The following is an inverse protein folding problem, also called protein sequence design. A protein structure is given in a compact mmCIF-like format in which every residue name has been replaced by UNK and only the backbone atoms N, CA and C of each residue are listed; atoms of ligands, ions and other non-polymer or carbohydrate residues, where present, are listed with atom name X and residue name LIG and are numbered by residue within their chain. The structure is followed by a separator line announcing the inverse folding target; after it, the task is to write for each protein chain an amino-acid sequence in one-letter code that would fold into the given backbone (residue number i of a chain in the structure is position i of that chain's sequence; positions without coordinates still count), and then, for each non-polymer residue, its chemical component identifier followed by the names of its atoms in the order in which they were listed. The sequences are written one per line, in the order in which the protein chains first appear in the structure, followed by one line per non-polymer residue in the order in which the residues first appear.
data_IF_890942801297
#
_entry.id   IF_890942801297
#
_cell.length_a   1.000
_cell.length_b   1.000
_cell.length_c   1.000
_cell.angle_alpha   90.00
_cell.angle_beta   90.00
_cell.angle_gamma   90.00
#
_symmetry.space_group_name_H-M   'P 1'
#
loop_
_entity.id
_entity.type
_entity.pdbx_description
1 polymer ?
#
# COMPACT_ATOMS: atom_id res chain seq x y z
N UNK A 1 76.80 -7.10 54.25
CA UNK A 1 77.34 -8.76 53.48
C UNK A 1 76.54 -8.29 52.15
N UNK A 2 76.73 -8.19 51.37
CA UNK A 2 75.68 -7.74 49.99
C UNK A 2 75.95 -9.06 49.39
N UNK A 3 74.69 -9.80 49.33
CA UNK A 3 74.14 -10.89 48.57
C UNK A 3 74.11 -10.12 46.56
N UNK A 4 75.01 -11.38 46.00
CA UNK A 4 75.36 -10.50 44.61
C UNK A 4 74.13 -11.20 43.64
N UNK A 5 73.50 -10.28 42.34
CA UNK A 5 72.56 -10.66 41.84
C UNK A 5 73.07 -11.66 40.48
N UNK A 6 72.94 -12.29 39.49
CA UNK A 6 73.66 -12.84 38.50
C UNK A 6 72.68 -12.80 37.47
N UNK A 7 73.61 -12.09 36.39
CA UNK A 7 73.41 -11.71 35.04
C UNK A 7 74.13 -12.82 33.82
N UNK A 8 73.20 -13.73 33.39
CA UNK A 8 73.82 -14.75 32.45
C UNK A 8 73.10 -14.14 30.53
N UNK A 9 73.68 -13.86 30.65
CA UNK A 9 73.95 -13.86 29.05
C UNK A 9 73.65 -14.73 27.65
N UNK A 10 72.17 -14.83 27.35
CA UNK A 10 71.87 -15.91 26.67
C UNK A 10 71.27 -15.31 25.43
N UNK A 11 72.01 -15.53 23.87
CA UNK A 11 72.09 -15.19 22.89
C UNK A 11 70.62 -16.01 22.15
N UNK A 12 69.80 -15.07 22.04
CA UNK A 12 68.28 -16.13 21.90
C UNK A 12 68.47 -16.71 20.08
N UNK A 13 68.34 -17.35 19.57
CA UNK A 13 68.54 -18.01 18.42
C UNK A 13 67.14 -17.62 17.98
N UNK A 14 66.31 -16.85 17.38
CA UNK A 14 65.18 -16.70 16.66
C UNK A 14 64.72 -17.66 15.90
N UNK A 15 64.90 -18.98 15.61
CA UNK A 15 64.13 -20.10 15.10
C UNK A 15 62.13 -18.88 14.54
N UNK A 16 62.37 -18.33 13.78
CA UNK A 16 61.34 -17.67 12.77
C UNK A 16 60.65 -19.53 12.53
N UNK A 17 59.80 -19.92 13.81
CA UNK A 17 59.26 -20.85 13.30
C UNK A 17 57.49 -19.84 12.40
N UNK A 18 57.63 -20.29 10.78
CA UNK A 18 56.80 -19.69 10.46
C UNK A 18 55.66 -20.89 10.36
N UNK A 19 55.20 -20.15 11.19
CA UNK A 19 53.33 -20.98 11.82
C UNK A 19 52.78 -20.76 10.73
N UNK A 20 52.61 -22.80 10.30
CA UNK A 20 52.20 -22.85 9.35
C UNK A 20 50.48 -22.55 9.44
N UNK A 21 50.24 -21.52 8.63
CA UNK A 21 48.75 -20.82 8.97
C UNK A 21 47.51 -22.53 8.96
N UNK A 22 46.87 -22.48 9.77
CA UNK A 22 45.72 -23.43 9.91
C UNK A 22 44.84 -23.26 8.61
N UNK A 23 45.19 -24.52 7.90
CA UNK A 23 44.14 -24.50 6.24
C UNK A 23 42.67 -24.68 6.83
N UNK A 24 41.87 -23.29 7.09
CA UNK A 24 40.80 -23.67 7.63
C UNK A 24 39.75 -24.06 6.23
N UNK A 25 38.65 -24.11 6.33
CA UNK A 25 37.88 -24.12 5.37
C UNK A 25 37.79 -22.55 4.90
N UNK A 26 37.21 -22.01 3.12
CA UNK A 26 37.51 -20.95 2.74
C UNK A 26 35.81 -20.97 3.63
N UNK A 27 35.76 -19.14 3.44
CA UNK A 27 34.37 -18.59 4.04
C UNK A 27 34.04 -17.76 3.23
N UNK A 28 32.81 -17.51 2.60
CA UNK A 28 32.39 -16.59 1.79
C UNK A 28 31.18 -15.50 2.64
N UNK A 29 31.87 -14.23 3.45
CA UNK A 29 31.43 -12.83 4.02
C UNK A 29 30.17 -12.71 2.98
N UNK A 30 30.59 -12.70 1.97
CA UNK A 30 29.92 -11.36 0.88
C UNK A 30 29.91 -12.05 -0.49
N UNK A 31 28.77 -11.40 -1.34
CA UNK A 31 29.14 -11.51 -2.56
C UNK A 31 28.20 -10.33 -2.81
N UNK A 32 29.18 -9.66 -4.48
CA UNK A 32 28.52 -8.50 -4.67
C UNK A 32 28.39 -8.67 -6.59
N UNK A 33 27.78 -7.79 -7.13
CA UNK A 33 26.07 -7.23 -6.67
C UNK A 33 24.99 -8.58 -6.31
N UNK A 34 24.61 -8.73 -4.68
CA UNK A 34 23.56 -9.19 -4.76
C UNK A 34 22.31 -9.36 -5.64
N UNK A 35 22.42 -9.43 -6.41
CA UNK A 35 20.91 -8.73 -7.63
C UNK A 35 21.35 -9.84 -8.86
N UNK A 36 20.42 -10.49 -9.44
CA UNK A 36 20.43 -10.92 -10.72
C UNK A 36 21.14 -10.38 -11.65
N UNK A 37 22.19 -10.37 -12.63
CA UNK A 37 22.88 -9.79 -13.18
C UNK A 37 23.38 -11.18 -14.00
N UNK A 38 23.25 -11.58 -15.33
CA UNK A 38 23.54 -12.89 -15.81
C UNK A 38 25.10 -12.39 -16.76
N UNK A 39 25.29 -11.30 -16.49
CA UNK A 39 26.75 -10.62 -17.77
C UNK A 39 27.44 -9.94 -17.02
N UNK A 40 27.28 -9.62 -15.65
CA UNK A 40 28.19 -9.09 -15.21
C UNK A 40 29.23 -10.32 -13.92
N UNK A 41 30.05 -10.49 -14.08
CA UNK A 41 31.25 -11.19 -13.14
C UNK A 41 30.67 -10.94 -11.54
N UNK A 42 30.72 -11.59 -10.60
CA UNK A 42 30.75 -11.34 -9.17
C UNK A 42 31.83 -11.19 -8.15
N UNK A 43 31.95 -10.08 -7.57
CA UNK A 43 32.72 -10.25 -6.20
C UNK A 43 32.75 -10.98 -5.18
N UNK A 44 33.62 -11.98 -4.93
CA UNK A 44 32.89 -12.66 -3.71
C UNK A 44 34.65 -12.49 -2.19
N UNK A 45 33.68 -12.25 -1.26
CA UNK A 45 34.33 -11.54 -0.20
C UNK A 45 34.46 -12.52 0.83
N UNK A 46 35.09 -13.22 1.63
CA UNK A 46 35.51 -13.82 2.24
C UNK A 46 37.03 -14.19 2.94
N UNK A 47 36.76 -15.81 3.54
CA UNK A 47 38.44 -15.16 4.46
C UNK A 47 38.83 -16.96 4.05
N UNK A 48 40.40 -17.50 4.11
CA UNK A 48 40.70 -18.78 4.08
C UNK A 48 41.07 -19.08 2.05
N UNK A 49 40.69 -17.71 1.51
CA UNK A 49 40.82 -18.13 0.08
C UNK A 49 42.25 -18.22 -0.51
N UNK A 50 43.08 -19.15 -1.46
CA UNK A 50 43.52 -19.37 -1.85
C UNK A 50 43.53 -19.26 -3.63
N UNK A 51 45.19 -20.33 -4.06
CA UNK A 51 45.42 -19.75 -5.62
C UNK A 51 44.47 -20.86 -6.12
N UNK A 52 44.26 -22.10 -5.78
CA UNK A 52 43.56 -23.69 -5.66
C UNK A 52 41.82 -23.14 -5.41
N UNK A 53 41.45 -21.90 -4.49
CA UNK A 53 39.75 -21.92 -4.41
C UNK A 53 39.52 -22.11 -5.67
N UNK A 54 38.48 -23.20 -5.77
CA UNK A 54 37.06 -23.28 -6.44
C UNK A 54 35.97 -22.38 -5.90
N UNK A 55 35.12 -22.04 -7.00
CA UNK A 55 33.68 -21.39 -6.94
C UNK A 55 33.08 -22.66 -7.27
N UNK A 56 32.02 -23.08 -6.51
CA UNK A 56 30.51 -24.10 -7.24
C UNK A 56 29.18 -22.97 -7.23
N UNK A 57 28.45 -23.50 -8.19
CA UNK A 57 27.40 -22.67 -7.89
C UNK A 57 26.24 -23.93 -8.45
N UNK A 58 24.78 -23.38 -7.65
CA UNK A 58 23.76 -24.45 -8.13
C UNK A 58 23.28 -23.34 -8.27
N UNK A 59 21.75 -23.97 -8.99
CA UNK A 59 20.77 -23.36 -9.69
C UNK A 59 19.32 -24.34 -9.27
N UNK A 60 18.89 -24.06 -7.91
CA UNK A 60 17.47 -25.23 -7.93
C UNK A 60 16.80 -25.19 -8.57
N UNK A 61 15.83 -25.96 -9.01
CA UNK A 61 14.24 -26.21 -9.77
C UNK A 61 13.62 -25.03 -8.93
N UNK A 62 12.64 -24.75 -10.06
CA UNK A 62 11.33 -23.47 -9.31
C UNK A 62 10.37 -24.30 -8.69
N UNK A 63 10.55 -25.50 -7.71
CA UNK A 63 9.62 -25.61 -6.68
C UNK A 63 9.95 -25.19 -5.46
N UNK A 64 8.63 -24.21 -5.43
CA UNK A 64 8.08 -22.60 -4.49
C UNK A 64 6.88 -23.22 -4.18
N UNK A 65 6.68 -24.55 -3.81
CA UNK A 65 5.52 -24.97 -3.15
C UNK A 65 6.09 -25.45 -1.75
N UNK A 66 7.02 -25.56 -1.50
CA UNK A 66 7.50 -25.50 -0.17
C UNK A 66 9.03 -24.65 0.22
N UNK A 67 9.11 -24.46 1.56
CA UNK A 67 9.86 -24.05 2.42
C UNK A 67 11.56 -25.45 2.34
N UNK A 68 12.43 -25.18 2.00
CA UNK A 68 13.46 -26.28 2.93
C UNK A 68 14.07 -25.22 3.88
N UNK A 69 14.06 -26.64 4.95
CA UNK A 69 14.52 -26.51 6.17
C UNK A 69 16.13 -25.86 6.08
N UNK A 70 16.59 -26.00 5.30
CA UNK A 70 18.21 -25.34 5.33
C UNK A 70 19.13 -25.27 3.97
N UNK A 71 19.90 -25.21 3.63
CA UNK A 71 20.68 -25.40 2.60
C UNK A 71 21.67 -26.74 2.68
N UNK A 72 21.68 -26.81 1.54
CA UNK A 72 22.66 -27.83 1.00
C UNK A 72 24.07 -27.78 1.44
N UNK A 73 24.86 -28.17 2.56
CA UNK A 73 26.23 -27.86 3.65
C UNK A 73 27.38 -28.31 2.07
N UNK A 74 26.80 -28.82 1.02
CA UNK A 74 27.80 -29.28 -0.01
C UNK A 74 27.19 -29.24 -0.97
N UNK A 75 27.77 -28.99 -2.81
CA UNK A 75 27.10 -28.84 -3.68
C UNK A 75 26.20 -30.01 -4.18
N UNK A 76 24.94 -29.78 -4.59
CA UNK A 76 24.01 -30.95 -4.60
C UNK A 76 24.08 -31.64 -6.00
N UNK A 77 23.79 -32.29 -6.48
CA UNK A 77 23.45 -33.04 -8.33
C UNK A 77 23.19 -31.57 -8.93
N UNK A 78 23.92 -31.63 -9.90
CA UNK A 78 23.16 -30.86 -10.68
C UNK A 78 24.25 -29.27 -10.77
N UNK A 79 25.19 -28.90 -9.49
CA UNK A 79 26.13 -28.16 -9.33
C UNK A 79 27.37 -27.95 -10.32
N UNK A 80 28.02 -26.84 -10.39
CA UNK A 80 28.97 -26.41 -11.66
C UNK A 80 29.87 -25.73 -10.48
N UNK A 81 31.22 -26.01 -11.23
CA UNK A 81 32.19 -24.73 -11.04
C UNK A 81 32.35 -23.59 -11.43
N UNK A 82 31.81 -22.66 -11.16
CA UNK A 82 32.14 -21.50 -11.90
C UNK A 82 33.64 -20.64 -12.68
N UNK A 83 33.27 -20.37 -13.61
CA UNK A 83 34.59 -19.28 -14.54
C UNK A 83 35.32 -18.36 -13.67
N UNK A 84 36.37 -18.78 -12.60
CA UNK A 84 36.94 -17.80 -11.54
C UNK A 84 38.24 -16.92 -12.61
N UNK A 85 37.57 -15.85 -12.31
CA UNK A 85 38.61 -14.53 -13.21
C UNK A 85 40.10 -14.07 -12.51
N UNK A 86 39.65 -14.25 -11.14
CA UNK A 86 40.55 -13.63 -10.34
C UNK A 86 40.68 -13.69 -8.65
N UNK A 87 41.88 -14.44 -8.68
CA UNK A 87 42.08 -14.77 -6.89
C UNK A 87 42.52 -14.27 -5.97
N UNK A 88 42.59 -13.64 -4.59
CA UNK A 88 43.13 -12.58 -4.31
C UNK A 88 42.92 -13.83 -2.62
N UNK A 89 43.68 -13.50 -1.41
CA UNK A 89 43.38 -14.25 -0.09
C UNK A 89 42.31 -13.89 0.36
N UNK A 90 41.28 -12.83 0.09
CA UNK A 90 40.16 -12.52 0.62
C UNK A 90 39.39 -12.04 -0.39
N UNK A 91 39.31 -11.84 -1.49
CA UNK A 91 38.54 -11.53 -2.81
C UNK A 91 38.60 -12.66 -3.93
N UNK A 92 37.32 -13.05 -4.65
CA UNK A 92 37.78 -13.93 -5.75
C UNK A 92 36.33 -13.24 -6.59
N UNK A 93 37.07 -12.48 -7.83
CA UNK A 93 35.87 -12.63 -9.14
C UNK A 93 35.51 -14.08 -10.01
N UNK A 94 34.06 -14.21 -9.92
CA UNK A 94 33.51 -15.19 -10.69
C UNK A 94 32.47 -14.82 -11.21
N UNK A 95 32.48 -15.90 -12.61
CA UNK A 95 31.11 -15.79 -13.23
C UNK A 95 30.04 -16.46 -12.31
N UNK A 96 28.68 -15.59 -12.29
CA UNK A 96 27.74 -16.50 -10.97
C UNK A 96 26.56 -16.30 -11.60
N UNK A 97 25.81 -17.39 -11.81
CA UNK A 97 24.21 -17.20 -12.41
C UNK A 97 23.63 -17.73 -11.38
N UNK A 98 24.02 -19.07 -10.26
CA UNK A 98 23.52 -19.54 -9.76
C UNK A 98 23.25 -18.91 -8.45
N UNK A 99 22.10 -19.60 -7.63
CA UNK A 99 21.41 -18.89 -6.53
C UNK A 99 21.89 -19.18 -5.36
N UNK A 100 22.62 -20.40 -5.57
CA UNK A 100 23.48 -20.83 -3.77
C UNK A 100 25.16 -21.27 -4.16
N UNK A 101 25.81 -20.41 -3.19
CA UNK A 101 27.44 -20.65 -4.36
C UNK A 101 28.33 -21.35 -2.97
N UNK A 102 29.39 -21.84 -2.84
CA UNK A 102 30.40 -22.18 -2.42
C UNK A 102 31.61 -22.19 -2.36
N UNK A 103 32.97 -21.90 -2.03
CA UNK A 103 33.81 -22.02 -2.10
C UNK A 103 34.59 -23.22 -1.52
N UNK A 104 35.64 -23.48 -1.99
CA UNK A 104 36.30 -24.49 -2.36
C UNK A 104 37.85 -24.83 -2.15
N UNK A 105 38.67 -25.33 -0.91
CA UNK A 105 40.08 -25.56 -0.74
C UNK A 105 40.18 -26.77 -0.79
N UNK A 106 41.66 -27.23 -0.42
CA UNK A 106 42.13 -28.46 0.20
C UNK A 106 41.17 -28.80 1.59
N UNK A 107 40.48 -28.80 2.21
CA UNK A 107 40.06 -28.55 3.57
C UNK A 107 38.43 -28.21 3.50
N UNK A 108 37.82 -28.18 2.13
CA UNK A 108 36.56 -28.67 2.24
C UNK A 108 35.80 -27.61 1.24
N UNK A 109 34.17 -27.54 1.44
CA UNK A 109 33.74 -26.42 1.23
C UNK A 109 33.24 -25.25 2.12
N UNK A 110 32.99 -24.54 1.90
CA UNK A 110 32.64 -23.40 2.90
C UNK A 110 30.83 -23.50 3.05
N UNK A 111 30.96 -22.97 4.18
CA UNK A 111 28.62 -22.84 4.08
C UNK A 111 28.30 -22.54 2.91
N UNK A 112 27.01 -22.64 2.75
CA UNK A 112 26.46 -22.59 1.42
C UNK A 112 26.11 -21.12 1.36
N UNK A 113 26.18 -20.11 0.29
CA UNK A 113 25.70 -18.78 0.57
C UNK A 113 25.11 -18.61 -0.80
N UNK A 114 23.60 -17.82 -0.45
CA UNK A 114 22.55 -18.13 -0.56
C UNK A 114 22.58 -16.13 -1.43
N UNK A 115 22.08 -16.20 -2.86
CA UNK A 115 22.18 -14.90 -3.47
C UNK A 115 21.01 -14.69 -4.07
N UNK A 116 20.72 -13.35 -4.54
CA UNK A 116 19.53 -13.00 -5.43
C UNK A 116 17.91 -13.10 -5.03
N UNK A 117 17.96 -13.33 -4.19
CA UNK A 117 16.52 -13.76 -2.97
C UNK A 117 16.24 -12.48 -2.59
N UNK A 118 15.21 -12.38 -1.92
CA UNK A 118 14.19 -11.08 -1.34
C UNK A 118 15.00 -10.84 -0.01
N UNK A 119 15.43 -9.81 0.64
CA UNK A 119 15.48 -9.22 1.52
C UNK A 119 14.73 -8.67 2.27
N UNK A 120 13.95 -9.11 2.94
CA UNK A 120 12.87 -8.56 4.26
C UNK A 120 13.24 -7.64 5.20
N UNK A 121 12.90 -6.57 5.46
CA UNK A 121 13.43 -5.89 6.81
C UNK A 121 12.61 -5.50 7.71
N UNK A 122 10.68 -5.04 7.23
CA UNK A 122 9.96 -5.53 8.45
C UNK A 122 8.94 -4.95 7.90
N UNK A 123 7.66 -5.59 8.16
CA UNK A 123 6.58 -5.80 8.01
C UNK A 123 5.66 -4.64 8.78
N UNK A 124 4.67 -4.35 7.70
CA UNK A 124 3.58 -2.96 8.59
C UNK A 124 3.12 -3.46 9.84
N UNK A 125 2.23 -4.48 10.19
CA UNK A 125 1.81 -4.64 11.52
C UNK A 125 2.04 -5.73 12.17
N UNK A 126 2.40 -6.48 13.46
CA UNK A 126 2.33 -7.64 13.60
C UNK A 126 0.88 -8.23 14.44
N UNK A 127 -0.03 -7.22 13.63
CA UNK A 127 -1.48 -8.03 14.12
C UNK A 127 -2.30 -7.44 13.09
N UNK A 128 -2.98 -8.28 12.83
CA UNK A 128 -4.18 -8.13 11.54
C UNK A 128 -5.47 -9.15 11.80
N UNK A 129 -6.36 -7.56 10.87
CA UNK A 129 -7.83 -8.74 10.85
C UNK A 129 -8.07 -9.27 9.87
N UNK A 130 -8.68 -10.60 9.60
CA UNK A 130 -9.12 -10.82 8.31
C UNK A 130 -9.69 -9.87 7.41
N UNK A 131 -9.21 -9.88 6.10
CA UNK A 131 -9.53 -9.04 5.16
C UNK A 131 -8.53 -7.45 5.28
N UNK A 132 -7.53 -7.43 6.13
CA UNK A 132 -6.77 -6.41 6.48
C UNK A 132 -5.58 -6.52 5.07
N UNK A 133 -5.33 -5.21 4.77
CA UNK A 133 -3.98 -5.27 4.05
C UNK A 133 -2.79 -4.61 4.45
N UNK A 134 -1.82 -5.38 4.42
CA UNK A 134 -0.74 -5.45 4.91
C UNK A 134 0.69 -5.08 3.93
N UNK A 135 1.80 -4.38 4.50
CA UNK A 135 3.01 -4.26 3.28
C UNK A 135 4.43 -4.72 4.22
N UNK A 136 5.03 -5.17 2.84
CA UNK A 136 6.42 -5.76 3.48
C UNK A 136 7.62 -4.32 2.55
N UNK A 137 8.15 -4.19 3.62
CA UNK A 137 9.61 -3.59 2.78
C UNK A 137 10.84 -4.14 3.16
N UNK A 138 11.57 -3.91 2.02
CA UNK A 138 12.97 -4.67 1.77
C UNK A 138 13.77 -4.50 0.94
N UNK A 139 14.59 -5.01 0.13
CA UNK A 139 15.46 -5.06 -1.26
C UNK A 139 14.78 -6.24 -1.99
N UNK A 140 14.86 -5.92 -3.17
CA UNK A 140 14.48 -7.46 -4.58
C UNK A 140 13.27 -7.97 -3.71
N UNK A 141 12.13 -7.51 -3.08
CA UNK A 141 11.01 -8.59 -2.78
C UNK A 141 10.25 -8.61 -4.12
N UNK A 142 10.44 -8.01 -5.51
CA UNK A 142 9.70 -7.88 -6.58
C UNK A 142 10.62 -7.65 -7.79
N UNK A 143 11.66 -9.28 -8.08
CA UNK A 143 12.42 -9.46 -9.15
C UNK A 143 12.02 -9.29 -10.24
N UNK A 144 12.63 -8.29 -11.44
CA UNK A 144 11.72 -8.15 -12.71
C UNK A 144 11.80 -9.60 -13.69
N UNK A 145 10.36 -9.54 -13.83
CA UNK A 145 10.12 -10.86 -15.29
C UNK A 145 10.19 -12.40 -14.10
N UNK A 146 9.75 -12.14 -12.99
CA UNK A 146 9.99 -13.47 -11.93
C UNK A 146 8.12 -13.44 -11.34
N UNK A 147 8.18 -14.52 -10.92
CA UNK A 147 7.38 -14.61 -9.76
C UNK A 147 7.39 -14.02 -8.60
N UNK A 148 7.00 -13.07 -7.95
CA UNK A 148 6.97 -13.19 -6.69
C UNK A 148 6.09 -13.85 -5.92
N UNK A 149 6.06 -14.12 -4.76
CA UNK A 149 4.96 -15.11 -3.91
C UNK A 149 4.86 -14.66 -2.42
N UNK A 150 3.68 -14.63 -1.81
CA UNK A 150 4.09 -14.19 -0.42
C UNK A 150 2.98 -15.48 0.38
N UNK A 151 3.89 -16.00 1.35
CA UNK A 151 3.35 -17.14 2.36
C UNK A 151 3.14 -17.00 3.58
N UNK A 152 1.57 -17.03 4.24
CA UNK A 152 1.38 -17.26 5.57
C UNK A 152 1.90 -18.98 6.48
N UNK A 153 2.36 -18.82 7.21
CA UNK A 153 2.65 -20.40 7.49
C UNK A 153 2.54 -20.68 9.48
N UNK A 154 1.87 -22.00 9.56
CA UNK A 154 1.92 -21.78 10.91
C UNK A 154 2.31 -23.47 11.32
N UNK A 155 2.04 -24.37 12.49
CA UNK A 155 2.46 -25.80 12.95
C UNK A 155 1.13 -26.53 12.12
N UNK A 156 0.10 -26.11 11.43
CA UNK A 156 -0.91 -26.35 11.03
C UNK A 156 -1.73 -26.00 9.84
N UNK A 157 -1.28 -24.86 9.48
CA UNK A 157 -1.79 -23.87 7.77
C UNK A 157 -0.46 -23.49 7.16
N UNK A 158 -0.92 -23.58 5.71
CA UNK A 158 -0.17 -22.51 4.50
C UNK A 158 -1.38 -21.94 4.25
N UNK A 159 -0.71 -20.87 3.95
CA UNK A 159 -1.76 -19.91 3.08
C UNK A 159 -0.85 -18.94 2.24
N UNK A 160 -1.18 -19.29 0.95
CA UNK A 160 -0.41 -18.63 -0.12
C UNK A 160 -1.30 -17.21 -0.31
N UNK A 161 -1.10 -16.08 -0.08
CA UNK A 161 -1.79 -14.99 -0.32
C UNK A 161 -1.24 -14.19 -1.60
N UNK A 162 -2.35 -13.80 -1.93
CA UNK A 162 -2.13 -12.39 -3.31
C UNK A 162 -1.48 -11.57 -3.06
N UNK A 163 -0.88 -11.03 -3.73
CA UNK A 163 -0.40 -9.46 -3.93
C UNK A 163 -1.13 -8.51 -4.24
N UNK A 164 -1.05 -7.48 -3.59
CA UNK A 164 -1.44 -6.03 -4.59
C UNK A 164 -0.91 -5.62 -5.15
N UNK A 165 -0.47 -5.77 -6.50
CA UNK A 165 -0.09 -5.09 -7.31
C UNK A 165 -0.46 -3.66 -7.77
N UNK A 166 -0.33 -2.06 -7.55
CA UNK A 166 -0.27 -1.07 -7.60
C UNK A 166 -0.13 -1.20 -9.30
N UNK A 167 -1.36 -0.15 -10.34
CA UNK A 167 -1.21 -0.13 -11.15
C UNK A 167 0.00 1.12 -12.10
N UNK A 168 0.43 1.74 -11.23
CA UNK A 168 2.25 2.16 -11.32
C UNK A 168 3.07 1.36 -12.06
N UNK A 169 2.99 1.61 -13.74
CA UNK A 169 4.00 0.87 -14.27
C UNK A 169 4.66 -0.42 -14.44
N UNK A 170 4.12 -1.49 -15.01
CA UNK A 170 5.33 -2.81 -14.72
C UNK A 170 6.76 -2.20 -14.62
N UNK A 171 7.37 -1.17 -14.82
CA UNK A 171 8.72 -0.60 -14.89
C UNK A 171 8.92 0.46 -13.99
N UNK A 172 7.95 0.38 -12.90
CA UNK A 172 8.20 1.01 -11.72
C UNK A 172 7.22 0.66 -10.38
N UNK A 173 8.17 -1.02 -10.66
CA UNK A 173 7.07 -2.17 -9.62
C UNK A 173 8.27 -1.89 -8.17
N UNK A 174 7.85 -1.12 -7.28
CA UNK A 174 8.51 -1.14 -6.00
C UNK A 174 9.45 -2.15 -5.85
N UNK A 175 11.08 -2.29 -5.70
CA UNK A 175 11.31 -3.47 -5.75
C UNK A 175 11.72 -3.55 -3.82
N UNK A 176 11.49 -2.70 -3.20
CA UNK A 176 11.03 -2.36 -2.16
C UNK A 176 10.30 -2.20 -1.24
N UNK A 177 8.69 -1.96 -1.66
CA UNK A 177 7.55 -2.75 -1.37
C UNK A 177 6.57 -3.18 -1.76
N UNK A 178 5.90 -4.47 -1.20
CA UNK A 178 5.03 -5.22 -1.71
C UNK A 178 3.68 -5.36 -0.17
N UNK A 179 2.41 -5.06 -0.81
CA UNK A 179 1.71 -5.27 -0.47
C UNK A 179 0.94 -6.79 -0.24
N UNK A 180 -0.03 -6.98 0.22
CA UNK A 180 -0.71 -8.20 0.76
C UNK A 180 -2.07 -8.57 1.20
N UNK A 181 -2.93 -8.76 0.96
CA UNK A 181 -4.33 -8.80 1.88
C UNK A 181 -4.11 -10.29 2.93
N UNK A 182 -4.72 -10.13 4.01
CA UNK A 182 -5.17 -11.19 4.59
C UNK A 182 -6.41 -11.86 4.33
N UNK A 183 -6.62 -13.20 3.77
CA UNK A 183 -7.29 -14.03 3.39
C UNK A 183 -8.92 -13.56 4.57
N UNK A 184 -10.18 -13.18 3.72
CA UNK A 184 -11.13 -12.98 5.10
C UNK A 184 -11.47 -14.42 5.25
N UNK A 185 -11.15 -15.78 4.90
CA UNK A 185 -11.29 -16.99 5.66
C UNK A 185 -10.01 -17.59 6.32
N UNK A 186 -8.92 -16.82 6.56
CA UNK A 186 -7.65 -17.20 7.25
C UNK A 186 -7.82 -17.63 8.35
N UNK A 187 -7.97 -18.70 8.92
CA UNK A 187 -7.54 -19.34 10.34
C UNK A 187 -6.89 -18.41 11.15
N UNK A 188 -7.49 -17.93 12.42
CA UNK A 188 -7.10 -17.24 13.36
C UNK A 188 -5.67 -17.69 13.82
N UNK A 189 -4.96 -16.90 14.22
CA UNK A 189 -3.40 -17.18 15.00
C UNK A 189 -2.68 -16.77 15.18
N UNK A 190 -0.88 -17.23 15.31
CA UNK A 190 -0.11 -16.81 14.87
C UNK A 190 1.08 -17.08 13.31
N UNK A 191 1.33 -16.39 12.78
CA UNK A 191 1.77 -16.71 11.53
C UNK A 191 3.11 -16.27 11.21
N UNK A 192 4.22 -17.22 10.31
CA UNK A 192 5.53 -16.70 10.14
C UNK A 192 4.85 -16.17 8.66
N UNK A 193 5.43 -15.14 8.20
CA UNK A 193 5.40 -14.87 7.08
C UNK A 193 6.95 -14.76 5.97
N UNK A 194 6.09 -15.06 4.88
CA UNK A 194 7.59 -15.95 4.14
C UNK A 194 7.31 -14.86 2.98
N UNK A 195 8.51 -14.71 1.93
CA UNK A 195 8.55 -13.73 0.70
C UNK A 195 9.64 -14.84 -0.01
N UNK A 196 9.02 -14.93 -1.31
CA UNK A 196 9.61 -15.38 -2.33
C UNK A 196 9.72 -14.37 -3.76
N UNK A 197 11.11 -14.01 -4.22
CA UNK A 197 11.35 -13.47 -5.53
C UNK A 197 11.57 -14.22 -6.67
N UNK A 198 11.32 -14.98 -6.61
CA UNK A 198 11.51 -16.07 -7.78
C UNK A 198 12.79 -17.24 -7.86
N UNK A 199 14.09 -16.51 -6.94
CA UNK A 199 15.38 -17.24 -7.07
C UNK A 199 15.37 -17.90 -6.17
N UNK A 200 16.21 -18.79 -5.94
CA UNK A 200 16.67 -20.05 -5.10
C UNK A 200 16.10 -21.18 -4.83
N UNK A 201 14.32 -21.34 -6.11
CA UNK A 201 13.19 -22.11 -5.57
C UNK A 201 13.09 -22.43 -4.70
N UNK A 202 12.81 -23.89 -3.45
CA UNK A 202 12.56 -23.76 -2.19
C UNK A 202 13.35 -23.17 -0.96
N UNK A 203 14.33 -23.19 -1.48
CA UNK A 203 15.61 -21.94 -0.52
C UNK A 203 15.46 -20.84 -0.44
N UNK A 204 14.83 -20.02 -1.24
CA UNK A 204 14.36 -18.55 -1.44
C UNK A 204 13.55 -17.91 -1.12
N UNK A 205 13.19 -19.07 0.00
CA UNK A 205 12.22 -18.45 0.99
C UNK A 205 12.58 -17.76 2.18
N UNK A 206 12.34 -16.18 2.43
CA UNK A 206 13.14 -15.70 3.44
C UNK A 206 11.99 -15.46 3.89
N UNK A 207 12.03 -14.98 5.40
CA UNK A 207 10.90 -14.75 7.12
C UNK A 207 11.35 -13.44 6.39
N UNK A 208 9.97 -12.72 6.87
CA UNK A 208 9.96 -11.41 6.72
C UNK A 208 9.28 -10.52 7.98
N UNK A 209 8.56 -11.96 8.77
CA UNK A 209 8.06 -11.35 10.81
C UNK A 209 7.41 -12.36 10.61
N UNK A 210 6.71 -11.65 11.86
CA UNK A 210 5.42 -12.57 12.35
C UNK A 210 4.24 -11.30 12.39
N UNK A 211 3.08 -12.51 12.48
CA UNK A 211 1.84 -11.44 12.70
C UNK A 211 0.57 -12.35 13.18
N UNK A 212 -0.12 -11.52 13.93
CA UNK A 212 -1.40 -12.13 15.10
C UNK A 212 -2.66 -12.24 13.61
N UNK A 213 -3.45 -13.02 13.29
CA UNK A 213 -4.44 -12.90 12.59
C UNK A 213 -5.73 -13.42 14.02
N UNK A 214 -6.08 -11.87 13.50
CA UNK A 214 -7.36 -12.20 14.51
C UNK A 214 -8.51 -12.38 13.58
N UNK A 215 -9.92 -12.44 13.84
CA UNK A 215 -11.25 -12.56 13.56
C UNK A 215 -10.95 -11.35 12.97
N UNK A 216 -11.91 -10.83 11.89
CA UNK A 216 -12.36 -9.71 11.57
C UNK A 216 -13.39 -9.72 12.57
N UNK A 217 -13.17 -8.21 13.51
CA UNK A 217 -14.21 -7.74 14.23
C UNK A 217 -15.02 -7.74 12.96
N UNK A 218 -16.55 -8.06 13.10
CA UNK A 218 -17.97 -7.38 13.01
C UNK A 218 -18.26 -6.44 13.67
N UNK A 219 -16.79 -4.90 13.05
CA UNK A 219 -18.09 -3.81 13.34
C UNK A 219 -19.05 -3.76 12.82
N UNK A 220 -20.40 -4.07 13.54
CA UNK A 220 -21.12 -3.90 13.16
C UNK A 220 -21.92 -2.39 12.63
N UNK A 221 -21.77 -1.84 11.46
CA UNK A 221 -21.60 -0.35 11.25
C UNK A 221 -22.91 -0.13 11.88
N UNK A 222 -22.95 0.87 12.84
CA UNK A 222 -23.79 1.12 13.09
C UNK A 222 -24.83 1.95 12.26
N UNK A 223 -25.94 1.26 11.81
CA UNK A 223 -26.68 1.59 10.50
C UNK A 223 -27.71 2.63 11.13
N UNK A 224 -27.53 4.21 11.00
CA UNK A 224 -28.35 5.26 11.37
C UNK A 224 -29.61 5.14 10.41
N UNK A 225 -30.83 4.85 10.13
CA UNK A 225 -31.48 4.96 9.18
C UNK A 225 -32.38 6.20 9.32
N UNK A 226 -32.18 7.27 8.58
CA UNK A 226 -32.74 8.44 8.41
C UNK A 226 -34.65 8.70 8.29
N UNK A 227 -35.20 7.44 8.20
CA UNK A 227 -36.57 7.40 8.98
C UNK A 227 -37.06 6.92 10.08
N UNK A 228 -35.92 6.34 11.07
CA UNK A 228 -35.87 6.74 12.62
C UNK A 228 -35.86 7.62 13.45
N UNK A 229 -35.52 8.95 12.36
CA UNK A 229 -35.32 10.12 12.96
C UNK A 229 -36.54 10.93 12.20
N UNK A 230 -37.58 10.16 11.89
CA UNK A 230 -38.84 11.08 10.49
C UNK A 230 -38.51 11.65 9.46
N UNK A 231 -37.77 10.73 8.91
CA UNK A 231 -37.78 11.23 7.76
C UNK A 231 -38.61 10.35 6.60
N UNK A 232 -38.98 11.05 6.12
CA UNK A 232 -40.26 10.40 5.34
C UNK A 232 -39.63 9.33 3.61
N UNK A 233 -39.00 10.54 2.77
CA UNK A 233 -38.33 9.92 1.58
C UNK A 233 -39.77 9.74 0.36
N UNK A 234 -40.87 10.52 0.62
CA UNK A 234 -42.07 10.66 -0.14
C UNK A 234 -42.03 11.87 -1.28
N UNK A 235 -41.18 12.24 -1.32
CA UNK A 235 -40.99 13.26 -2.49
C UNK A 235 -41.88 14.79 -2.22
N UNK A 236 -42.48 14.50 -1.09
CA UNK A 236 -43.29 16.04 -0.34
C UNK A 236 -42.93 16.52 0.87
N UNK A 237 -42.76 15.87 1.24
CA UNK A 237 -42.07 15.71 3.12
C UNK A 237 -40.56 16.61 3.01
N UNK A 238 -40.57 17.74 3.73
CA UNK A 238 -38.99 18.57 4.26
C UNK A 238 -38.57 17.41 4.88
N UNK A 239 -37.34 16.30 4.58
CA UNK A 239 -36.43 15.74 5.35
C UNK A 239 -35.29 15.70 5.72
N UNK A 240 -35.04 17.44 5.30
CA UNK A 240 -33.78 17.69 6.56
C UNK A 240 -33.47 18.25 7.03
N UNK A 241 -34.37 18.24 8.18
CA UNK A 241 -33.96 18.19 10.22
C UNK A 241 -34.35 16.95 10.40
N UNK A 242 -35.09 15.83 10.50
CA UNK A 242 -34.59 14.25 10.26
C UNK A 242 -33.57 14.09 9.65
N UNK A 243 -32.62 14.07 8.92
CA UNK A 243 -31.50 13.69 8.15
C UNK A 243 -30.37 14.70 9.39
N UNK A 244 -30.49 15.67 9.42
CA UNK A 244 -29.29 16.61 10.55
C UNK A 244 -29.48 15.86 12.09
N UNK A 245 -30.90 15.39 12.10
CA UNK A 245 -31.18 14.39 13.63
C UNK A 245 -30.24 13.44 13.38
N UNK A 246 -30.07 12.18 11.97
CA UNK A 246 -29.70 11.33 12.13
C UNK A 246 -28.05 11.05 11.75
N UNK A 247 -27.75 12.11 11.03
CA UNK A 247 -26.06 13.06 11.07
C UNK A 247 -25.45 13.07 12.96
N UNK A 248 -26.23 13.17 13.26
CA UNK A 248 -25.63 13.79 14.89
C UNK A 248 -26.01 12.55 15.36
N UNK A 249 -27.00 11.31 15.43
CA UNK A 249 -26.64 10.23 15.69
C UNK A 249 -25.14 9.25 15.20
N UNK A 250 -25.14 9.17 13.76
CA UNK A 250 -24.41 8.48 13.50
C UNK A 250 -22.94 9.20 13.79
N UNK A 251 -22.77 10.26 13.97
CA UNK A 251 -21.40 11.24 14.38
C UNK A 251 -20.87 10.34 15.94
N UNK A 252 -21.59 10.18 16.69
CA UNK A 252 -21.85 9.74 17.51
C UNK A 252 -21.22 8.22 17.89
N UNK A 253 -21.78 7.74 16.57
CA UNK A 253 -21.17 6.32 16.43
C UNK A 253 -19.80 6.02 15.63
N UNK A 254 -19.60 6.55 15.00
CA UNK A 254 -18.90 6.78 13.85
C UNK A 254 -19.87 5.70 12.68
N UNK A 255 -20.97 5.96 12.53
CA UNK A 255 -22.04 5.20 12.43
C UNK A 255 -22.06 5.10 10.37
N UNK A 256 -22.70 4.40 10.20
CA UNK A 256 -23.11 4.87 8.51
C UNK A 256 -24.59 5.60 8.19
N UNK A 257 -24.75 6.38 7.95
CA UNK A 257 -26.34 7.15 7.39
C UNK A 257 -26.97 6.29 6.40
N UNK A 258 -27.92 5.75 6.89
CA UNK A 258 -28.53 4.96 6.04
C UNK A 258 -29.79 5.44 4.96
N UNK A 259 -30.02 5.83 3.91
CA UNK A 259 -31.14 6.47 3.51
C UNK A 259 -32.01 5.03 2.26
N UNK A 260 -32.93 4.29 2.93
CA UNK A 260 -33.72 3.54 2.21
C UNK A 260 -34.40 4.31 0.89
N UNK A 261 -34.85 3.09 -0.02
CA UNK A 261 -35.20 3.75 -1.32
C UNK A 261 -36.74 4.85 -1.11
N UNK A 262 -36.69 5.93 -1.37
CA UNK A 262 -37.44 7.19 -1.53
C UNK A 262 -37.14 8.16 -2.18
N UNK A 263 -37.54 9.52 -2.06
CA UNK A 263 -37.42 10.54 -2.63
C UNK A 263 -37.03 11.78 -1.09
N UNK A 264 -35.63 12.10 -0.82
CA UNK A 264 -35.70 12.81 0.48
C UNK A 264 -35.69 14.06 -0.31
N UNK A 265 -36.53 15.01 0.54
CA UNK A 265 -36.19 16.17 -0.09
C UNK A 265 -35.76 17.54 0.96
N UNK A 266 -34.73 18.35 0.52
CA UNK A 266 -34.09 19.06 1.30
C UNK A 266 -34.05 20.56 0.86
N UNK A 267 -34.04 21.32 1.78
CA UNK A 267 -34.02 22.83 1.59
C UNK A 267 -32.64 23.40 1.97
N UNK A 268 -31.78 22.52 2.42
CA UNK A 268 -30.62 23.55 2.70
C UNK A 268 -29.39 22.28 2.75
N UNK A 269 -28.02 23.07 2.68
CA UNK A 269 -27.14 21.57 2.83
C UNK A 269 -27.31 20.60 3.32
N UNK A 270 -26.91 19.57 3.05
CA UNK A 270 -26.50 18.72 4.07
C UNK A 270 -24.76 18.34 4.38
N UNK A 271 -24.22 18.60 5.51
CA UNK A 271 -23.11 18.67 5.55
C UNK A 271 -22.61 17.48 6.55
N UNK A 272 -21.74 16.73 5.86
CA UNK A 272 -21.35 15.41 6.63
C UNK A 272 -19.93 15.46 7.21
N UNK A 273 -20.49 15.41 8.42
CA UNK A 273 -18.83 15.40 9.14
C UNK A 273 -18.05 14.28 8.89
N UNK A 274 -16.52 14.40 9.67
CA UNK A 274 -15.68 13.52 8.95
C UNK A 274 -15.47 11.81 10.15
N UNK A 275 -15.66 10.52 9.21
CA UNK A 275 -15.99 9.71 9.82
C UNK A 275 -17.26 8.96 9.88
N UNK A 276 -18.15 9.83 9.06
CA UNK A 276 -19.59 9.27 8.99
C UNK A 276 -19.32 8.58 7.11
N UNK A 277 -20.12 7.59 7.15
CA UNK A 277 -20.48 7.12 5.63
C UNK A 277 -21.47 7.27 5.37
N UNK A 278 -22.14 7.39 4.11
CA UNK A 278 -23.73 7.80 3.90
C UNK A 278 -23.38 6.81 2.61
N UNK A 279 -25.16 6.24 2.86
CA UNK A 279 -25.31 5.08 2.05
C UNK A 279 -26.82 4.96 1.56
N UNK A 280 -27.14 5.08 0.13
CA UNK A 280 -28.65 4.70 -0.36
C UNK A 280 -28.53 3.14 -0.53
N UNK A 281 -29.96 2.99 -0.32
CA UNK A 281 -30.13 1.50 -0.52
C UNK A 281 -30.18 0.99 -2.42
N UNK A 282 -30.55 1.99 -3.12
CA UNK A 282 -29.70 1.81 -4.44
C UNK A 282 -29.97 2.96 -5.27
N UNK A 283 -28.85 3.03 -5.97
CA UNK A 283 -28.79 4.94 -6.26
C UNK A 283 -30.06 5.18 -7.03
N UNK A 284 -30.98 4.51 -8.06
CA UNK A 284 -32.16 4.42 -8.91
C UNK A 284 -32.79 4.41 -8.00
N UNK A 285 -33.00 4.63 -6.61
CA UNK A 285 -34.46 4.11 -6.09
C UNK A 285 -34.19 5.24 -4.90
N UNK A 286 -32.92 5.79 -4.40
CA UNK A 286 -32.59 6.38 -3.05
C UNK A 286 -31.82 8.20 -3.52
N UNK A 287 -33.42 8.92 -2.94
CA UNK A 287 -32.93 9.91 -4.40
C UNK A 287 -32.63 10.87 -3.28
N UNK A 288 -31.86 12.20 -3.44
CA UNK A 288 -32.10 13.57 -1.69
C UNK A 288 -32.44 14.34 -3.44
N UNK A 289 -33.19 15.76 -2.89
CA UNK A 289 -33.71 15.90 -4.24
C UNK A 289 -33.55 17.51 -3.68
N UNK A 290 -32.70 18.43 -4.15
CA UNK A 290 -32.95 19.66 -3.75
C UNK A 290 -34.22 20.23 -3.84
N UNK A 291 -34.86 21.06 -3.12
CA UNK A 291 -36.54 21.92 -3.43
C UNK A 291 -36.20 23.32 -2.23
N UNK A 292 -37.00 24.47 -3.14
CA UNK A 292 -37.02 25.75 -1.95
C UNK A 292 -36.00 26.70 -2.54
N UNK A 293 -35.58 27.76 -1.74
CA UNK A 293 -34.90 29.15 -2.02
C UNK A 293 -33.85 29.09 -1.09
N UNK A 294 -32.53 29.42 -2.06
CA UNK A 294 -31.33 29.91 -1.30
C UNK A 294 -31.64 30.60 -0.45
N UNK A 295 -30.82 30.15 0.80
CA UNK A 295 -31.25 31.08 1.98
C UNK A 295 -29.53 31.77 1.79
N UNK A 296 -29.67 32.82 1.09
CA UNK A 296 -28.78 34.13 1.01
C UNK A 296 -28.14 34.28 2.18
N UNK A 297 -27.16 34.19 2.90
CA UNK A 297 -26.27 35.32 3.57
C UNK A 297 -26.45 36.43 2.95
N UNK A 298 -27.54 37.39 3.19
CA UNK A 298 -27.50 38.51 2.58
C UNK A 298 -26.63 39.55 2.92
N UNK A 299 -25.77 39.92 1.47
CA UNK A 299 -25.38 41.05 1.57
C UNK A 299 -25.33 41.64 0.14
N UNK A 300 -26.47 42.17 -0.02
CA UNK A 300 -26.59 43.66 -1.21
C UNK A 300 -26.68 42.75 -2.80
N UNK A 301 -27.53 42.24 -3.07
CA UNK A 301 -28.30 42.25 -4.73
C UNK A 301 -27.92 43.39 -5.47
N UNK A 302 -27.26 42.65 -6.53
CA UNK A 302 -28.03 42.98 -8.27
C UNK A 302 -27.95 42.50 -9.51
N UNK A 303 -28.77 41.29 -9.19
CA UNK A 303 -29.91 40.41 -9.67
C UNK A 303 -30.83 39.75 -9.27
N UNK A 304 -32.31 40.49 -8.84
CA UNK A 304 -33.36 40.03 -8.05
C UNK A 304 -34.12 39.49 -9.34
N UNK A 305 -33.79 38.22 -9.37
CA UNK A 305 -34.61 36.95 -10.42
C UNK A 305 -35.90 36.68 -8.92
N UNK A 306 -36.94 36.58 -9.39
CA UNK A 306 -38.15 35.97 -9.18
C UNK A 306 -37.91 34.62 -9.67
N UNK A 307 -38.07 33.48 -8.76
CA UNK A 307 -38.05 31.93 -8.96
C UNK A 307 -36.01 31.14 -8.68
N UNK A 308 -36.18 31.52 -7.51
CA UNK A 308 -34.87 30.66 -7.35
C UNK A 308 -35.06 29.10 -7.20
N UNK A 309 -34.21 28.85 -7.98
CA UNK A 309 -34.48 27.20 -7.80
C UNK A 309 -33.09 26.59 -6.63
N UNK A 310 -33.34 25.56 -6.12
CA UNK A 310 -33.35 25.04 -4.62
C UNK A 310 -31.57 24.45 -4.46
N UNK A 311 -31.55 24.61 -3.36
CA UNK A 311 -30.03 23.87 -2.74
C UNK A 311 -30.26 22.46 -2.12
N UNK A 312 -29.29 21.57 -3.45
CA UNK A 312 -28.90 20.61 -2.63
C UNK A 312 -27.04 20.25 -2.58
N UNK A 313 -26.70 20.89 -1.74
CA UNK A 313 -24.77 20.56 -1.79
C UNK A 313 -24.97 19.20 -0.62
N UNK A 314 -24.38 18.74 -0.96
CA UNK A 314 -23.31 17.60 -0.52
C UNK A 314 -22.28 17.59 0.00
N UNK A 315 -21.54 18.53 1.23
CA UNK A 315 -20.58 18.46 1.59
C UNK A 315 -19.77 17.60 2.81
N UNK A 316 -18.66 16.91 2.00
CA UNK A 316 -18.20 15.74 2.74
C UNK A 316 -16.91 15.95 2.69
N UNK A 317 -16.72 15.74 4.60
CA UNK A 317 -15.20 16.17 5.12
C UNK A 317 -14.57 15.19 5.25
N UNK A 318 -13.63 15.05 5.46
CA UNK A 318 -12.05 13.87 5.61
C UNK A 318 -13.29 12.23 6.01
N UNK A 319 -11.80 11.40 5.16
CA UNK A 319 -12.71 10.01 5.85
C UNK A 319 -14.18 9.78 6.07
N UNK A 320 -14.56 10.39 5.05
CA UNK A 320 -16.17 10.35 4.70
C UNK A 320 -15.90 9.44 3.33
N UNK A 321 -17.59 8.79 2.99
CA UNK A 321 -17.66 8.13 1.78
C UNK A 321 -19.43 8.23 1.30
N UNK A 322 -19.50 8.37 0.36
CA UNK A 322 -21.46 8.16 -0.13
C UNK A 322 -21.07 7.57 -1.09
N UNK A 323 -22.19 6.37 -0.97
CA UNK A 323 -22.20 5.57 -2.25
C UNK A 323 -24.01 5.38 -2.64
N UNK A 324 -24.14 4.90 -3.42
CA UNK A 324 -25.43 3.90 -4.43
C UNK A 324 -26.45 5.11 -3.60
N UNK A 325 -26.29 6.02 -4.33
CA UNK A 325 -27.59 7.37 -3.92
C UNK A 325 -27.45 8.21 -5.21
N UNK A 326 -28.53 9.04 -5.66
CA UNK A 326 -28.53 9.98 -6.65
C UNK A 326 -29.15 11.65 -5.83
N UNK A 327 -28.24 12.55 -6.31
CA UNK A 327 -28.51 13.76 -6.00
C UNK A 327 -29.10 14.37 -7.13
N UNK A 328 -29.98 14.90 -6.49
CA UNK A 328 -30.92 15.35 -8.36
C UNK A 328 -31.91 16.96 -7.69
N UNK A 329 -32.21 17.60 -8.44
CA UNK A 329 -32.69 18.84 -8.82
C UNK A 329 -31.97 20.05 -7.86
N UNK A 330 -30.66 20.02 -7.71
CA UNK A 330 -29.89 20.85 -6.96
C UNK A 330 -29.53 22.47 -7.91
N UNK A 331 -29.29 23.68 -7.59
CA UNK A 331 -28.71 24.76 -8.42
C UNK A 331 -27.63 25.32 -7.30
N UNK A 332 -26.77 25.61 -8.27
CA UNK A 332 -25.47 26.45 -7.69
C UNK A 332 -25.34 27.75 -7.39
N UNK A 333 -25.55 29.01 -6.89
CA UNK A 333 -25.43 30.15 -7.16
C UNK A 333 -24.54 30.63 -6.08
N UNK A 334 -22.86 31.42 -6.29
CA UNK A 334 -22.31 31.82 -5.60
C UNK A 334 -20.93 32.33 -5.30
N UNK A 335 -20.09 33.14 -4.82
CA UNK A 335 -18.66 33.08 -5.51
C UNK A 335 -17.88 31.92 -4.57
N UNK A 336 -17.09 31.52 -5.23
CA UNK A 336 -16.08 30.01 -5.00
C UNK A 336 -16.54 28.84 -5.19
N UNK A 337 -17.01 28.43 -5.97
CA UNK A 337 -17.26 27.34 -6.99
C UNK A 337 -18.22 26.33 -5.89
N UNK A 338 -18.64 25.97 -6.01
CA UNK A 338 -19.23 24.48 -5.03
C UNK A 338 -19.93 24.00 -5.71
N UNK A 339 -19.47 22.17 -5.82
CA UNK A 339 -19.94 21.38 -6.59
C UNK A 339 -21.25 20.82 -6.35
N UNK A 340 -22.02 20.08 -6.69
CA UNK A 340 -23.27 18.88 -6.10
C UNK A 340 -22.55 18.31 -4.96
N UNK A 341 -21.78 17.24 -5.25
CA UNK A 341 -21.04 16.65 -3.98
C UNK A 341 -19.63 17.48 -3.78
N UNK A 342 -19.11 18.15 -2.42
CA UNK A 342 -17.69 18.97 -2.51
C UNK A 342 -17.29 18.18 -1.34
N UNK A 343 -15.99 17.35 -1.29
CA UNK A 343 -15.52 16.86 -0.65
C UNK A 343 -14.31 17.95 -0.48
N UNK A 344 -14.48 18.24 0.60
CA UNK A 344 -13.87 19.64 1.55
C UNK A 344 -12.52 19.23 2.65
N UNK A 345 -11.74 18.86 2.32
CA UNK A 345 -10.15 18.85 3.06
C UNK A 345 -10.36 19.72 4.73
N UNK A 346 -10.23 19.29 5.36
CA UNK A 346 -10.15 20.41 6.94
C UNK A 346 -8.85 21.08 6.70
N UNK A 347 -7.55 20.41 5.93
CA UNK A 347 -6.17 21.43 6.00
C UNK A 347 -5.55 21.25 4.78
N UNK A 348 -4.82 22.49 4.41
CA UNK A 348 -4.35 22.43 3.08
C UNK A 348 -3.15 22.00 2.92
N UNK A 349 -2.56 20.25 2.66
CA UNK A 349 -2.00 19.59 2.35
C UNK A 349 -1.95 18.59 2.01
N UNK A 350 -2.07 18.33 1.09
CA UNK A 350 -2.63 17.10 0.00
C UNK A 350 -3.70 16.66 0.12
N UNK A 351 -5.11 16.36 -0.73
CA UNK A 351 -6.52 16.45 -0.69
C UNK A 351 -6.49 15.18 -0.33
N UNK A 352 -6.85 14.89 0.69
CA UNK A 352 -7.67 13.41 1.35
C UNK A 352 -9.07 13.96 1.97
N UNK A 353 -9.64 14.35 0.72
CA UNK A 353 -11.60 14.50 0.32
C UNK A 353 -12.23 13.21 0.57
N UNK A 354 -13.25 13.11 1.40
CA UNK A 354 -13.88 12.21 1.26
C UNK A 354 -14.25 11.20 -0.05
N UNK A 355 -14.89 9.89 -0.11
CA UNK A 355 -14.86 9.17 -1.43
C UNK A 355 -15.95 9.07 -1.78
N UNK A 356 -16.68 9.00 -3.56
CA UNK A 356 -17.46 9.13 -4.03
C UNK A 356 -17.71 8.26 -4.92
N UNK A 357 -18.92 6.98 -4.51
CA UNK A 357 -18.64 5.77 -5.46
C UNK A 357 -20.09 5.18 -5.97
N UNK A 358 -20.32 4.95 -7.21
CA UNK A 358 -21.67 4.48 -7.56
C UNK A 358 -22.94 5.65 -7.22
N UNK A 359 -22.75 6.96 -7.73
CA UNK A 359 -23.70 8.08 -7.33
C UNK A 359 -24.31 8.41 -8.73
N UNK A 360 -25.40 8.91 -8.67
CA UNK A 360 -25.63 9.62 -9.89
C UNK A 360 -25.85 11.26 -9.44
N UNK A 361 -25.58 12.25 -10.35
CA UNK A 361 -26.00 13.30 -10.19
C UNK A 361 -26.71 13.99 -11.66
N UNK A 362 -27.54 14.24 -11.20
CA UNK A 362 -28.96 14.42 -12.38
C UNK A 362 -29.71 15.71 -12.21
N UNK A 363 -30.53 16.76 -13.10
CA UNK A 363 -30.95 17.63 -12.90
C UNK A 363 -30.52 19.04 -12.52
N UNK A 364 -29.85 18.96 -11.88
CA UNK A 364 -28.92 20.25 -11.26
C UNK A 364 -28.63 21.45 -12.39
N UNK A 365 -28.53 22.38 -11.58
CA UNK A 365 -28.44 23.65 -12.56
C UNK A 365 -26.98 24.16 -12.13
N UNK A 366 -25.39 23.94 -12.28
CA UNK A 366 -24.68 24.05 -12.19
C UNK A 366 -23.65 25.84 -12.52
N UNK A 367 -23.77 27.00 -12.07
CA UNK A 367 -23.51 28.25 -12.66
C UNK A 367 -22.16 28.28 -12.20
N UNK A 368 -20.85 28.03 -13.29
CA UNK A 368 -19.79 29.21 -13.03
C UNK A 368 -19.95 30.25 -13.86
N UNK A 369 -18.77 31.51 -13.39
CA UNK A 369 -18.82 32.67 -13.78
C UNK A 369 -17.71 32.89 -14.63
N UNK A 370 -17.91 34.04 -15.55
CA UNK A 370 -16.94 34.05 -16.57
C UNK A 370 -15.41 35.13 -16.18
N UNK A 371 -14.57 35.36 -16.83
CA UNK A 371 -13.07 35.33 -16.42
C UNK A 371 -13.31 37.05 -16.57
N UNK A 372 -12.31 37.44 -15.29
CA UNK A 372 -12.06 38.53 -15.43
C UNK A 372 -10.79 38.72 -16.18
N UNK A 373 -10.81 39.55 -17.68
CA UNK A 373 -10.12 39.59 -19.28
C UNK A 373 -8.99 40.73 -18.02
N UNK A 374 -8.36 40.30 -17.77
CA UNK A 374 -6.82 40.90 -17.21
C UNK A 374 -5.55 40.65 -15.64
N UNK A 375 -6.62 39.61 -15.15
CA UNK A 375 -5.82 39.17 -14.15
C UNK A 375 -4.95 38.06 -13.91
N UNK A 376 -4.99 37.22 -14.76
CA UNK A 376 -4.55 35.85 -15.10
C UNK A 376 -4.68 34.91 -13.52
N UNK A 377 -5.43 35.30 -12.72
CA UNK A 377 -5.60 34.79 -11.21
C UNK A 377 -6.68 33.81 -11.45
N UNK A 378 -7.16 32.51 -11.62
CA UNK A 378 -7.86 31.91 -11.71
C UNK A 378 -8.31 31.73 -9.60
N UNK A 379 -9.05 32.73 -10.08
CA UNK A 379 -9.80 32.64 -8.51
C UNK A 379 -11.09 32.04 -7.58
N UNK A 380 -11.95 31.68 -8.91
CA UNK A 380 -13.13 30.61 -8.77
C UNK A 380 -12.86 29.53 -9.66
N UNK A 381 -12.91 28.04 -9.29
CA UNK A 381 -12.79 27.01 -9.34
C UNK A 381 -14.61 26.02 -9.35
N UNK A 382 -15.48 26.23 -10.27
CA UNK A 382 -16.58 25.46 -10.47
C UNK A 382 -15.83 23.89 -10.99
N UNK A 383 -15.45 23.07 -10.24
CA UNK A 383 -15.35 21.54 -10.30
C UNK A 383 -16.27 20.69 -9.97
N UNK A 384 -16.61 19.40 -10.00
CA UNK A 384 -17.13 18.22 -9.47
C UNK A 384 -16.18 17.94 -8.67
N UNK A 385 -15.82 17.78 -7.63
CA UNK A 385 -14.49 17.62 -6.78
C UNK A 385 -14.53 16.38 -6.21
N UNK A 386 -14.10 15.10 -6.70
CA UNK A 386 -14.25 14.40 -6.68
C UNK A 386 -12.69 13.52 -6.26
N UNK A 387 -12.40 13.26 -4.70
CA UNK A 387 -11.40 12.44 -4.38
C UNK A 387 -10.93 11.58 -5.21
N UNK A 388 -9.31 11.27 -5.18
CA UNK A 388 -8.93 10.15 -6.34
C UNK A 388 -9.40 8.99 -6.16
N UNK A 389 -10.05 8.34 -5.12
CA UNK A 389 -10.46 7.43 -4.75
C UNK A 389 -12.04 6.75 -5.45
N UNK A 390 -12.27 7.72 -5.93
CA UNK A 390 -13.77 7.41 -6.62
C UNK A 390 -14.59 7.07 -7.52
N UNK A 391 -15.17 6.42 -7.63
CA UNK A 391 -15.49 5.34 -9.20
C UNK A 391 -16.80 5.65 -9.22
N UNK A 392 -17.35 5.33 -10.48
CA UNK A 392 -18.60 5.47 -11.00
C UNK A 392 -19.54 6.50 -11.08
N UNK A 393 -19.44 7.20 -11.63
CA UNK A 393 -20.50 8.13 -11.13
C UNK A 393 -20.93 8.73 -12.09
N UNK A 394 -22.20 9.24 -12.47
CA UNK A 394 -22.64 9.18 -13.19
C UNK A 394 -23.55 11.00 -13.19
N UNK A 395 -23.25 11.69 -14.28
CA UNK A 395 -23.56 12.87 -14.64
C UNK A 395 -24.41 13.35 -15.74
N UNK A 396 -25.83 13.28 -15.65
CA UNK A 396 -26.98 13.21 -16.02
C UNK A 396 -27.83 14.48 -16.23
N UNK A 397 -28.13 15.09 -17.28
CA UNK A 397 -29.47 16.19 -17.50
C UNK A 397 -29.26 17.03 -16.69
N UNK A 398 -27.63 17.51 -16.84
CA UNK A 398 -27.64 18.83 -16.13
C UNK A 398 -27.26 20.49 -16.80
N UNK A 399 -28.08 21.11 -16.48
CA UNK A 399 -27.62 22.45 -16.96
C UNK A 399 -26.46 23.23 -16.64
N UNK A 400 -25.50 23.60 -17.68
CA UNK A 400 -23.76 24.22 -17.36
C UNK A 400 -23.89 25.59 -18.07
N UNK A 401 -23.73 26.11 -17.06
CA UNK A 401 -23.45 27.78 -17.06
C UNK A 401 -22.00 28.14 -16.94
N UNK A 402 -20.90 28.51 -17.86
CA UNK A 402 -19.89 29.14 -17.55
C UNK A 402 -18.60 27.62 -18.19
N UNK A 403 -17.57 28.07 -17.79
CA UNK A 403 -16.51 27.64 -17.35
C UNK A 403 -16.54 26.49 -16.67
N UNK A 404 -16.48 25.13 -16.89
CA UNK A 404 -16.28 24.02 -15.51
C UNK A 404 -14.65 23.00 -16.11
N UNK A 405 -14.85 23.05 -14.99
CA UNK A 405 -13.11 21.73 -14.66
C UNK A 405 -13.47 20.78 -14.23
N UNK A 406 -12.98 19.89 -14.52
CA UNK A 406 -13.14 18.19 -14.01
C UNK A 406 -12.34 17.93 -13.38
N UNK A 407 -11.90 17.25 -11.92
CA UNK A 407 -10.67 16.96 -11.48
C UNK A 407 -11.11 15.48 -11.11
N UNK A 408 -10.59 14.62 -12.18
CA UNK A 408 -10.90 12.96 -11.98
C UNK A 408 -9.42 13.04 -11.30
N UNK A 409 -9.35 11.80 -10.12
CA UNK A 409 -7.75 12.13 -9.60
C UNK A 409 -7.38 10.65 -10.71
#
# INVERSE_FOLDING_TARGET
MIREFAISSSILIITILCGTASADKPQIAKIYPDFPDINAPKLIIGENFGEDTEIWQYRPEQDVENIAESLPNTPPEGSHRCNVRDREKQVIIADISGDIIWAKNADGFSDPYLINVAKPYWISDEKAEQGDVLHIYGFGLRAEYRNNRIMLKNDKNIINVAQIIEARSPRTADHYLVYFEIPNDAKTGIYDVYVHNGYGGKFGWVKAGNIEITERSKKQEAIINVRDFGAKGDGISNDCQAINSAINKALKVNGTLFFPQGVYLTDETINIPSGIKVKGANRNTSIIQGYGKATGIDRVAWFTLPNTPPSAVIRLYDNTMIESITIQGATFKGSGGQAPVEAVPNDLSIPNGGEVRNVTIQNCNIIGREEELGTRRNLYRAGIFIGPNSKHINILDNEIYGSITFNFG
#
